data_IF_866908180066
#
_entry.id   IF_866908180066
#
_cell.length_a   1.000
_cell.length_b   1.000
_cell.length_c   1.000
_cell.angle_alpha   90.00
_cell.angle_beta   90.00
_cell.angle_gamma   90.00
#
_symmetry.space_group_name_H-M   'P 1'
#
loop_
_entity.id
_entity.type
_entity.pdbx_description
1 polymer ?
#
# COMPACT_ATOMS: atom_id res chain seq x y z
N UNK A 1 -17.52 17.38 -56.14
CA UNK A 1 -18.92 15.75 -55.78
C UNK A 1 -18.27 14.90 -55.59
N UNK A 2 -19.03 13.89 -55.01
CA UNK A 2 -18.32 12.33 -55.08
C UNK A 2 -17.40 11.83 -56.29
N UNK A 3 -16.51 11.02 -56.37
CA UNK A 3 -16.62 9.72 -55.76
C UNK A 3 -15.20 8.80 -54.98
N UNK A 4 -15.19 7.47 -54.59
CA UNK A 4 -14.40 6.71 -54.33
C UNK A 4 -14.22 5.77 -54.95
N UNK A 5 -12.76 5.41 -54.93
CA UNK A 5 -11.53 4.43 -55.99
C UNK A 5 -11.62 2.66 -54.51
N UNK A 6 -11.86 1.80 -55.87
CA UNK A 6 -11.92 0.03 -54.98
C UNK A 6 -10.73 -0.28 -55.56
N UNK A 7 -10.55 -1.58 -55.02
CA UNK A 7 -9.25 -2.06 -55.33
C UNK A 7 -8.49 -2.52 -56.29
N UNK A 8 -7.59 -3.26 -56.52
CA UNK A 8 -7.49 -4.99 -57.37
C UNK A 8 -5.88 -5.12 -57.05
N UNK A 9 -6.05 -6.10 -57.04
CA UNK A 9 -4.46 -6.30 -57.57
C UNK A 9 -3.41 -6.65 -56.15
N UNK A 10 -2.55 -7.78 -55.82
CA UNK A 10 -1.86 -8.34 -56.26
C UNK A 10 -2.26 -10.03 -55.83
N UNK A 11 -1.81 -10.98 -56.71
CA UNK A 11 -2.67 -12.25 -56.78
C UNK A 11 -1.34 -13.06 -57.33
N UNK A 12 -0.94 -14.52 -56.68
CA UNK A 12 -0.50 -15.97 -57.19
C UNK A 12 0.83 -15.84 -56.85
N UNK A 13 1.87 -17.34 -56.90
CA UNK A 13 1.15 -18.53 -56.25
C UNK A 13 2.53 -19.62 -55.93
N UNK A 14 2.18 -20.97 -55.67
CA UNK A 14 2.79 -21.60 -55.82
C UNK A 14 4.25 -22.24 -54.05
N UNK A 15 3.01 -23.74 -53.52
CA UNK A 15 2.97 -25.17 -54.02
C UNK A 15 4.39 -25.81 -54.38
N UNK A 16 4.72 -26.72 -53.39
CA UNK A 16 4.75 -27.76 -52.67
C UNK A 16 5.76 -28.68 -52.43
N UNK A 17 5.69 -29.80 -51.44
CA UNK A 17 4.50 -30.74 -50.93
C UNK A 17 5.18 -31.90 -49.49
N UNK A 18 3.88 -32.61 -49.01
CA UNK A 18 4.78 -33.95 -48.05
C UNK A 18 3.65 -33.65 -46.59
N UNK A 19 2.70 -34.51 -46.34
CA UNK A 19 2.77 -35.69 -46.26
C UNK A 19 3.77 -36.62 -44.96
N UNK A 20 3.11 -37.55 -44.25
CA UNK A 20 2.21 -38.04 -44.43
C UNK A 20 1.93 -38.41 -42.98
N UNK A 21 0.69 -39.49 -42.22
CA UNK A 21 -0.28 -39.80 -41.60
C UNK A 21 0.77 -39.81 -40.16
N UNK A 22 -0.28 -40.19 -38.75
CA UNK A 22 -1.56 -41.01 -38.40
C UNK A 22 -1.77 -40.66 -36.88
N UNK A 23 -2.59 -40.06 -36.26
CA UNK A 23 -4.06 -40.50 -37.04
C UNK A 23 -4.93 -41.38 -35.78
N UNK A 24 -6.04 -41.10 -35.10
CA UNK A 24 -7.52 -41.58 -34.32
C UNK A 24 -7.28 -41.62 -33.36
N UNK A 25 -8.05 -41.20 -32.18
CA UNK A 25 -9.40 -41.11 -32.31
C UNK A 25 -10.66 -41.15 -31.88
N UNK A 26 -11.26 -39.52 -31.81
CA UNK A 26 -12.39 -39.46 -31.28
C UNK A 26 -13.16 -39.85 -30.16
N UNK A 27 -13.51 -39.53 -29.07
CA UNK A 27 -15.52 -39.97 -28.35
C UNK A 27 -16.23 -39.15 -27.77
N UNK A 28 -17.17 -38.72 -27.63
CA UNK A 28 -17.47 -37.53 -27.20
C UNK A 28 -19.40 -37.85 -26.95
N UNK A 29 -19.33 -37.68 -25.56
CA UNK A 29 -20.88 -37.92 -25.03
C UNK A 29 -20.74 -37.83 -22.97
N UNK A 30 -21.53 -37.41 -22.31
CA UNK A 30 -22.68 -36.18 -22.83
C UNK A 30 -22.93 -34.99 -21.56
N UNK A 31 -23.61 -34.19 -21.21
CA UNK A 31 -24.48 -33.37 -20.84
C UNK A 31 -25.12 -34.13 -19.65
N UNK A 32 -25.00 -33.90 -18.07
CA UNK A 32 -25.97 -33.91 -17.49
C UNK A 32 -26.09 -32.63 -16.06
N UNK A 33 -26.50 -31.81 -15.84
CA UNK A 33 -27.00 -30.75 -15.19
C UNK A 33 -27.80 -31.09 -14.47
N UNK A 34 -26.98 -31.36 -12.66
CA UNK A 34 -27.53 -31.12 -11.47
C UNK A 34 -26.84 -30.07 -10.52
N UNK A 35 -27.75 -29.06 -9.72
CA UNK A 35 -27.69 -28.96 -9.00
C UNK A 35 -27.34 -29.24 -7.53
N UNK A 36 -26.47 -29.34 -6.87
CA UNK A 36 -27.05 -29.01 -5.10
C UNK A 36 -26.14 -27.95 -4.68
N UNK A 37 -26.31 -27.06 -3.50
CA UNK A 37 -25.42 -26.64 -2.15
C UNK A 37 -24.17 -27.23 -1.72
N UNK A 38 -22.84 -26.86 -2.16
CA UNK A 38 -21.68 -26.70 -1.12
C UNK A 38 -22.19 -26.12 -0.21
N UNK A 39 -21.93 -26.70 0.81
CA UNK A 39 -22.19 -26.05 2.45
C UNK A 39 -20.66 -25.26 2.51
N UNK A 40 -21.28 -24.57 3.25
CA UNK A 40 -19.63 -22.90 3.79
C UNK A 40 -19.65 -22.82 5.50
N UNK A 41 -19.10 -24.40 5.37
CA UNK A 41 -18.68 -24.10 6.48
C UNK A 41 -17.00 -24.86 6.80
N UNK A 42 -16.28 -24.12 6.91
CA UNK A 42 -15.42 -24.26 8.54
C UNK A 42 -14.30 -22.76 8.19
N UNK A 43 -14.09 -22.16 9.12
CA UNK A 43 -13.10 -21.14 9.38
C UNK A 43 -11.73 -21.63 9.81
N UNK A 44 -11.45 -22.82 9.78
CA UNK A 44 -10.42 -22.68 11.15
C UNK A 44 -9.03 -23.13 10.18
N UNK A 45 -8.81 -22.76 8.91
CA UNK A 45 -7.60 -23.70 8.25
C UNK A 45 -7.13 -21.90 7.69
N UNK A 46 -6.30 -21.33 8.65
CA UNK A 46 -5.64 -20.10 8.45
C UNK A 46 -4.52 -19.90 9.73
N UNK A 47 -4.81 -20.50 11.20
CA UNK A 47 -3.97 -20.07 12.29
C UNK A 47 -2.50 -20.41 12.24
N UNK A 48 -2.75 -21.97 11.97
CA UNK A 48 -1.25 -23.05 11.10
C UNK A 48 -1.05 -22.27 10.81
N UNK A 49 -1.12 -21.52 9.22
CA UNK A 49 0.07 -20.46 8.25
C UNK A 49 -0.07 -19.63 9.04
N UNK A 50 -0.46 -18.53 9.30
CA UNK A 50 -0.19 -17.59 9.76
C UNK A 50 0.38 -17.96 11.24
N UNK A 51 0.57 -18.36 12.07
CA UNK A 51 1.51 -19.14 12.91
C UNK A 51 3.53 -19.34 12.26
N UNK A 52 2.81 -20.47 11.25
CA UNK A 52 4.10 -20.41 10.70
C UNK A 52 4.90 -19.12 9.81
N UNK A 53 4.03 -18.06 9.57
CA UNK A 53 4.87 -17.01 9.07
C UNK A 53 5.29 -16.33 10.25
N UNK A 54 5.08 -16.23 11.30
CA UNK A 54 5.31 -14.88 12.25
C UNK A 54 6.63 -16.06 12.72
N UNK A 55 6.70 -17.24 12.90
CA UNK A 55 8.12 -18.36 13.46
C UNK A 55 8.94 -17.92 12.63
N UNK A 56 9.20 -17.82 11.27
CA UNK A 56 10.34 -17.77 10.18
C UNK A 56 10.33 -16.28 10.13
N UNK A 57 10.02 -15.31 11.47
CA UNK A 57 10.66 -14.32 11.29
C UNK A 57 12.30 -13.52 11.76
N UNK A 58 12.71 -13.57 10.49
CA UNK A 58 14.10 -13.24 11.70
C UNK A 58 14.05 -12.09 12.88
N UNK A 59 14.93 -12.56 13.42
CA UNK A 59 15.07 -11.79 15.17
C UNK A 59 15.73 -10.15 14.74
N UNK A 60 15.29 -9.33 15.48
CA UNK A 60 15.63 -7.80 15.41
C UNK A 60 17.01 -7.43 15.60
N UNK A 61 18.23 -7.33 14.41
CA UNK A 61 19.04 -6.89 15.05
C UNK A 61 19.76 -5.81 15.26
N UNK A 62 20.38 -5.10 16.06
CA UNK A 62 20.14 -3.79 16.87
C UNK A 62 21.93 -3.34 15.84
N UNK A 63 21.67 -1.93 14.96
CA UNK A 63 22.59 -1.72 14.45
C UNK A 63 23.81 -0.96 15.85
N UNK A 64 25.22 -1.24 15.72
CA UNK A 64 26.19 -0.76 16.68
C UNK A 64 26.48 1.02 15.76
N UNK A 65 27.15 1.73 16.47
CA UNK A 65 27.94 3.00 15.95
C UNK A 65 29.01 2.81 15.64
N UNK A 66 29.42 1.54 15.31
CA UNK A 66 30.61 0.86 14.48
C UNK A 66 29.85 0.52 13.63
N UNK A 67 29.40 0.00 12.89
CA UNK A 67 28.22 -0.49 12.33
C UNK A 67 27.84 0.23 11.18
N UNK A 68 27.55 1.30 11.81
CA UNK A 68 27.18 2.86 11.39
C UNK A 68 28.00 3.33 10.42
N UNK A 69 29.41 4.03 11.40
CA UNK A 69 30.33 4.28 11.11
C UNK A 69 31.12 3.62 9.35
N UNK A 70 30.75 2.51 9.44
CA UNK A 70 31.71 1.50 8.77
C UNK A 70 30.99 1.69 7.65
N UNK A 71 29.49 1.68 7.52
CA UNK A 71 28.16 1.78 6.13
C UNK A 71 28.50 3.26 6.00
N UNK A 72 28.37 4.80 6.68
CA UNK A 72 28.61 5.85 6.01
C UNK A 72 30.28 5.61 5.49
N UNK A 73 31.17 5.24 5.75
CA UNK A 73 31.98 4.94 4.92
C UNK A 73 31.95 4.29 3.92
N UNK A 74 31.53 3.01 3.31
CA UNK A 74 31.02 2.38 2.66
C UNK A 74 30.18 3.28 1.48
N UNK A 75 29.27 3.89 1.69
CA UNK A 75 28.77 4.81 1.25
C UNK A 75 29.72 5.70 0.55
N UNK A 76 30.31 6.55 1.38
CA UNK A 76 31.44 7.44 1.00
C UNK A 76 32.66 6.60 -0.27
N UNK A 77 32.58 5.52 0.23
CA UNK A 77 33.84 4.91 -1.04
C UNK A 77 33.11 4.58 -2.37
N UNK A 78 31.89 3.81 -2.07
CA UNK A 78 31.18 3.03 -3.30
C UNK A 78 29.68 3.94 -3.66
N UNK A 79 29.62 4.71 -3.37
CA UNK A 79 28.44 5.52 -3.67
C UNK A 79 26.77 5.06 -3.32
N UNK A 80 25.99 5.50 -2.71
CA UNK A 80 24.80 5.24 -2.54
C UNK A 80 24.34 4.26 -3.88
N UNK A 81 23.65 3.17 -3.16
CA UNK A 81 22.96 2.11 -3.93
C UNK A 81 23.83 1.22 -4.37
N UNK A 82 25.36 0.97 -4.29
CA UNK A 82 26.09 -0.38 -4.32
C UNK A 82 27.12 -1.09 -3.15
N UNK A 83 24.90 -1.53 -2.62
CA UNK A 83 25.12 -2.10 -1.58
C UNK A 83 25.46 -3.38 -1.08
N UNK A 84 25.75 -3.85 -2.60
CA UNK A 84 26.65 -5.49 -3.07
C UNK A 84 28.38 -5.77 -2.56
N UNK A 85 28.74 -4.07 -3.14
CA UNK A 85 30.33 -3.78 -2.68
C UNK A 85 30.61 -4.06 -1.65
N UNK A 86 29.43 -3.06 -0.77
CA UNK A 86 29.82 -2.47 0.78
C UNK A 86 29.35 -3.34 1.80
N UNK A 87 28.39 -4.22 1.24
CA UNK A 87 28.40 -5.54 1.99
C UNK A 87 29.43 -6.93 1.69
N UNK A 88 30.63 -6.60 0.67
CA UNK A 88 31.58 -7.42 0.47
C UNK A 88 32.89 -7.06 0.81
N UNK A 89 33.17 -5.81 0.94
CA UNK A 89 34.43 -5.32 1.38
C UNK A 89 34.23 -5.28 3.07
N UNK A 90 33.24 -4.79 3.88
CA UNK A 90 33.23 -4.79 4.84
C UNK A 90 32.36 -6.14 5.69
N UNK A 91 33.08 -6.99 5.02
CA UNK A 91 31.67 -8.21 5.37
C UNK A 91 32.13 -8.52 7.06
N UNK A 92 33.51 -8.61 7.38
CA UNK A 92 33.75 -9.21 8.60
C UNK A 92 33.48 -7.99 9.60
N UNK A 93 33.30 -6.39 9.41
CA UNK A 93 33.26 -5.90 10.46
C UNK A 93 31.95 -5.68 10.69
N UNK A 94 30.75 -5.92 9.70
CA UNK A 94 29.26 -5.84 9.64
C UNK A 94 28.78 -7.40 10.17
N UNK A 95 27.60 -7.02 11.20
CA UNK A 95 26.78 -8.32 11.51
C UNK A 95 26.58 -9.88 10.45
N UNK A 96 27.21 -10.71 10.11
CA UNK A 96 27.37 -11.55 8.99
C UNK A 96 25.99 -11.90 8.87
N UNK A 97 24.45 -11.53 9.37
CA UNK A 97 23.46 -11.95 8.69
C UNK A 97 22.51 -10.86 8.11
N UNK A 98 23.38 -9.59 7.89
CA UNK A 98 23.10 -7.82 7.69
C UNK A 98 23.09 -8.56 6.01
N UNK A 99 21.61 -7.90 5.24
CA UNK A 99 21.75 -7.88 4.12
C UNK A 99 21.64 -6.65 3.04
N UNK A 100 21.87 -6.56 1.78
CA UNK A 100 21.89 -5.72 1.22
C UNK A 100 20.83 -4.48 1.15
N UNK A 101 19.25 -4.93 1.52
CA UNK A 101 18.47 -4.31 2.13
C UNK A 101 18.39 -3.55 3.16
N UNK A 102 19.19 -4.07 3.96
CA UNK A 102 19.59 -3.56 5.68
C UNK A 102 19.91 -2.61 5.74
N UNK A 103 21.48 -2.55 4.98
CA UNK A 103 22.45 -1.53 4.62
C UNK A 103 21.43 -0.32 3.98
N UNK A 104 20.20 -0.13 3.03
CA UNK A 104 20.18 0.15 2.18
C UNK A 104 18.73 1.30 3.51
N UNK A 105 17.87 0.38 4.04
CA UNK A 105 17.14 0.94 4.75
C UNK A 105 17.59 1.58 5.74
N UNK A 106 19.06 0.72 6.56
CA UNK A 106 19.61 1.81 7.73
C UNK A 106 20.04 2.86 6.87
N UNK A 107 20.74 3.56 5.97
CA UNK A 107 21.20 4.61 5.38
C UNK A 107 20.02 5.62 5.10
N UNK A 108 19.03 5.46 4.49
CA UNK A 108 17.69 5.51 4.76
C UNK A 108 17.20 6.64 5.80
N UNK A 109 17.45 5.55 6.96
CA UNK A 109 17.42 5.95 8.62
C UNK A 109 17.80 7.21 8.84
N UNK A 110 19.26 6.84 8.47
CA UNK A 110 20.64 7.91 9.44
C UNK A 110 20.63 9.49 8.03
N UNK A 111 20.14 9.26 7.37
CA UNK A 111 19.66 10.52 5.96
C UNK A 111 18.46 11.50 6.42
N UNK A 112 17.69 10.59 7.25
CA UNK A 112 16.49 11.26 7.80
C UNK A 112 15.20 11.30 6.43
N UNK A 113 15.81 10.95 5.10
CA UNK A 113 14.98 10.11 3.91
C UNK A 113 13.29 9.60 4.25
N UNK A 114 13.02 9.81 5.03
CA UNK A 114 11.50 9.70 4.91
C UNK A 114 10.34 10.14 4.15
N UNK A 115 9.74 9.61 3.77
CA UNK A 115 8.06 10.52 2.96
C UNK A 115 7.61 11.01 3.94
N UNK A 116 7.57 11.16 5.04
CA UNK A 116 7.07 11.88 6.00
C UNK A 116 8.22 13.14 6.64
N UNK A 117 9.46 13.08 6.16
CA UNK A 117 10.15 14.37 5.78
C UNK A 117 9.97 15.03 4.93
N UNK A 118 10.01 14.30 4.16
CA UNK A 118 9.75 15.62 2.71
C UNK A 118 8.73 15.94 2.18
N UNK A 119 7.11 15.12 2.82
CA UNK A 119 5.98 15.60 2.64
C UNK A 119 6.25 17.52 3.11
N UNK A 120 5.27 18.46 2.32
CA UNK A 120 5.07 19.86 2.96
C UNK A 120 3.85 19.84 4.18
N UNK A 121 3.48 20.40 5.03
CA UNK A 121 2.12 20.18 5.52
C UNK A 121 0.99 20.96 4.39
N UNK A 122 0.09 20.37 5.16
CA UNK A 122 -1.17 20.33 4.43
C UNK A 122 -2.64 20.85 5.11
N UNK A 123 -3.68 21.52 4.72
CA UNK A 123 -4.29 22.12 5.31
C UNK A 123 -5.75 20.70 5.23
N UNK A 124 -6.11 20.52 6.06
CA UNK A 124 -7.18 19.54 6.30
C UNK A 124 -8.36 19.99 7.05
N UNK A 125 -9.61 19.78 6.80
CA UNK A 125 -11.05 20.03 7.91
C UNK A 125 -11.71 18.91 7.64
N UNK A 126 -12.61 19.22 8.84
CA UNK A 126 -13.44 18.34 9.37
C UNK A 126 -14.78 18.28 8.38
N UNK A 127 -15.52 17.05 7.79
CA UNK A 127 -17.17 17.25 7.22
C UNK A 127 -17.75 16.28 7.72
N UNK A 128 -18.69 16.51 7.40
CA UNK A 128 -20.24 15.78 8.11
C UNK A 128 -20.39 14.47 7.10
N UNK A 129 -21.74 14.05 7.72
CA UNK A 129 -22.27 12.63 6.75
C UNK A 129 -22.24 12.87 5.61
N UNK A 130 -22.72 13.80 4.92
CA UNK A 130 -22.71 14.39 3.37
C UNK A 130 -21.45 14.94 2.68
N UNK A 131 -20.75 14.90 3.37
CA UNK A 131 -18.98 15.63 2.56
C UNK A 131 -19.16 17.07 3.05
N UNK A 132 -19.73 17.79 3.51
CA UNK A 132 -19.86 18.63 3.52
C UNK A 132 -18.92 19.62 4.82
N UNK A 133 -18.57 20.62 4.38
CA UNK A 133 -17.41 21.20 5.75
C UNK A 133 -17.72 21.38 6.63
N UNK A 134 -17.67 20.98 7.80
CA UNK A 134 -17.86 21.53 9.31
C UNK A 134 -17.26 22.71 9.89
N UNK A 135 -18.68 23.91 9.60
CA UNK A 135 -17.97 25.06 10.02
C UNK A 135 -18.04 25.72 11.56
N UNK A 136 -17.13 26.60 12.21
CA UNK A 136 -17.46 26.83 13.16
C UNK A 136 -19.03 27.78 13.70
N UNK A 137 -19.34 28.24 14.77
CA UNK A 137 -20.48 29.20 15.29
C UNK A 137 -20.26 30.16 14.58
N UNK A 138 -19.50 30.95 13.77
CA UNK A 138 -19.11 32.06 13.18
C UNK A 138 -19.20 31.62 11.40
N UNK A 139 -19.56 30.61 11.38
CA UNK A 139 -19.35 30.09 9.67
C UNK A 139 -18.46 29.80 9.29
N UNK A 140 -16.97 30.05 9.82
CA UNK A 140 -15.77 29.45 9.45
C UNK A 140 -15.80 28.11 9.48
N UNK A 141 -14.91 27.53 8.67
CA UNK A 141 -14.06 26.30 8.02
C UNK A 141 -13.39 25.83 8.99
N UNK A 142 -13.07 25.33 10.29
CA UNK A 142 -11.80 25.12 10.91
C UNK A 142 -11.08 24.43 10.55
N UNK A 143 -9.91 24.65 10.05
CA UNK A 143 -8.54 24.37 9.49
C UNK A 143 -7.26 23.58 10.51
N UNK A 144 -6.87 22.65 9.68
CA UNK A 144 -5.99 21.92 10.50
C UNK A 144 -4.34 21.37 9.29
N UNK A 145 -3.76 22.15 10.33
CA UNK A 145 -2.36 22.35 9.34
C UNK A 145 -1.33 21.03 9.32
N UNK A 146 -1.22 19.62 8.68
CA UNK A 146 -0.33 18.96 9.12
C UNK A 146 0.00 17.96 7.98
N UNK A 147 0.89 17.59 8.04
CA UNK A 147 1.90 16.46 7.14
C UNK A 147 0.67 14.96 6.42
N UNK A 148 -0.01 14.21 7.44
CA UNK A 148 -0.22 13.57 7.02
C UNK A 148 -1.80 13.51 7.43
N UNK A 149 -2.89 13.14 6.94
CA UNK A 149 -4.25 13.11 7.31
C UNK A 149 -4.67 12.43 8.93
N UNK A 150 -3.74 11.28 8.73
CA UNK A 150 -3.89 10.68 9.91
C UNK A 150 -3.57 11.58 11.50
N UNK A 151 -2.26 13.07 11.16
CA UNK A 151 -2.55 13.67 12.31
C UNK A 151 -3.61 14.56 12.54
N UNK A 152 -4.04 15.13 11.22
CA UNK A 152 -5.45 16.29 11.39
C UNK A 152 -6.78 15.27 11.70
N UNK A 153 -7.34 14.11 11.65
CA UNK A 153 -8.18 12.85 12.00
C UNK A 153 -7.67 13.03 13.92
N UNK A 154 -6.30 12.55 14.17
CA UNK A 154 -5.91 12.75 16.01
C UNK A 154 -6.13 13.91 16.41
N UNK A 155 -5.82 15.50 16.10
CA UNK A 155 -6.60 16.57 16.64
C UNK A 155 -7.95 16.48 16.43
N UNK A 156 -8.86 15.94 15.36
CA UNK A 156 -10.13 16.16 15.46
C UNK A 156 -10.64 14.89 16.42
N UNK A 157 -10.34 13.93 16.46
CA UNK A 157 -10.70 12.98 17.62
C UNK A 157 -10.10 13.90 18.77
N UNK A 158 -9.33 13.81 18.75
CA UNK A 158 -8.80 14.20 20.77
C UNK A 158 -9.71 15.90 21.06
N UNK A 159 -10.66 16.35 20.39
CA UNK A 159 -11.58 17.03 20.59
C UNK A 159 -13.19 16.89 21.15
N UNK A 160 -13.64 15.36 20.33
CA UNK A 160 -14.80 14.22 21.34
C UNK A 160 -14.85 13.96 22.25
N UNK A 161 -16.20 13.60 22.70
CA UNK A 161 -16.17 13.20 23.82
C UNK A 161 -16.83 11.92 24.09
N UNK A 162 -15.78 11.01 24.44
CA UNK A 162 -16.27 9.49 23.83
C UNK A 162 -17.12 8.88 25.50
N UNK A 163 -17.37 9.88 26.12
CA UNK A 163 -18.65 9.09 26.92
C UNK A 163 -20.09 8.72 26.25
N UNK A 164 -20.17 8.74 25.07
CA UNK A 164 -21.32 8.42 24.43
C UNK A 164 -20.58 7.54 23.03
N UNK A 165 -19.26 6.76 23.34
CA UNK A 165 -19.18 5.60 22.52
C UNK A 165 -18.07 6.59 22.07
N UNK A 166 -17.46 5.82 20.29
CA UNK A 166 -17.26 5.83 18.99
C UNK A 166 -17.59 6.96 17.93
N UNK A 167 -16.83 7.77 17.78
CA UNK A 167 -16.64 8.47 16.69
C UNK A 167 -16.08 8.34 15.22
N UNK A 168 -17.01 8.15 13.81
CA UNK A 168 -16.58 8.55 12.97
C UNK A 168 -16.30 9.64 12.49
N UNK A 169 -14.80 9.89 12.17
CA UNK A 169 -13.75 11.07 12.16
C UNK A 169 -13.74 11.40 10.92
N UNK A 170 -14.26 12.02 9.99
CA UNK A 170 -14.21 12.25 8.59
C UNK A 170 -13.54 13.78 8.07
N UNK A 171 -12.41 13.36 7.30
CA UNK A 171 -11.75 14.91 7.00
C UNK A 171 -11.71 14.70 5.35
N UNK A 172 -11.40 15.97 4.75
CA UNK A 172 -11.24 16.47 3.70
C UNK A 172 -9.67 16.99 3.64
N UNK A 173 -9.25 17.21 2.38
CA UNK A 173 -7.86 18.18 1.61
C UNK A 173 -8.32 18.24 -0.03
N UNK A 174 -8.00 19.71 -0.48
CA UNK A 174 -8.14 19.96 -1.64
C UNK A 174 -6.81 19.75 -2.22
N UNK A 175 -6.50 18.69 -3.50
CA UNK A 175 -5.36 18.81 -4.31
C UNK A 175 -5.58 18.46 -5.36
N UNK A 176 -4.76 18.91 -6.06
CA UNK A 176 -4.77 18.93 -7.65
C UNK A 176 -6.46 18.89 -8.43
N UNK A 177 -7.11 20.21 -7.90
CA UNK A 177 -8.63 20.44 -8.53
C UNK A 177 -9.72 19.44 -7.78
N UNK A 178 -9.26 18.41 -6.90
CA UNK A 178 -10.43 17.72 -6.42
C UNK A 178 -10.09 17.89 -4.82
N UNK A 179 -11.28 17.83 -4.45
CA UNK A 179 -11.38 17.11 -2.67
C UNK A 179 -10.73 15.55 -2.50
N UNK A 180 -10.33 15.38 -1.69
CA UNK A 180 -9.50 13.75 -0.88
C UNK A 180 -10.28 14.00 0.38
N UNK A 181 -10.78 12.75 0.12
CA UNK A 181 -11.64 12.28 1.88
C UNK A 181 -11.21 11.01 2.63
N UNK A 182 -10.82 11.33 3.55
CA UNK A 182 -10.17 10.12 5.10
C UNK A 182 -10.98 10.18 5.51
N UNK A 183 -11.68 8.51 6.12
CA UNK A 183 -12.35 7.93 6.96
C UNK A 183 -12.14 7.30 8.23
N UNK A 184 -12.43 7.81 9.39
CA UNK A 184 -11.54 6.77 10.76
C UNK A 184 -12.30 6.92 11.84
N UNK A 185 -12.39 5.50 12.01
CA UNK A 185 -13.25 5.15 13.42
C UNK A 185 -12.02 5.82 14.81
N UNK A 186 -12.63 6.42 15.65
CA UNK A 186 -11.94 6.53 17.00
C UNK A 186 -12.93 6.25 18.01
N UNK A 187 -11.82 5.39 19.04
CA UNK A 187 -12.32 4.92 19.95
C UNK A 187 -11.54 5.42 21.56
N UNK A 188 -12.01 5.33 22.67
CA UNK A 188 -11.17 5.22 23.59
C UNK A 188 -11.19 4.28 24.74
N UNK A 189 -9.56 3.60 24.40
CA UNK A 189 -9.32 2.10 25.21
C UNK A 189 -8.48 2.98 26.80
N UNK A 190 -9.66 2.11 27.76
CA UNK A 190 -9.94 2.25 29.08
C UNK A 190 -8.77 1.64 29.47
N UNK A 191 -8.33 0.68 29.16
CA UNK A 191 -7.69 -0.53 29.96
C UNK A 191 -6.48 -0.21 29.36
N UNK A 192 -5.86 0.20 28.12
CA UNK A 192 -4.59 0.46 27.10
C UNK A 192 -3.97 1.83 27.31
N UNK A 193 -3.70 2.20 28.99
CA UNK A 193 -3.08 3.80 28.65
C UNK A 193 -4.45 4.40 28.14
N UNK A 194 -5.47 4.76 28.61
CA UNK A 194 -6.44 5.88 28.46
C UNK A 194 -6.19 6.72 27.50
N UNK A 195 -6.07 6.27 26.04
CA UNK A 195 -5.80 6.77 25.06
C UNK A 195 -7.01 6.80 24.05
N UNK A 196 -7.04 7.93 23.14
CA UNK A 196 -7.57 7.81 21.71
C UNK A 196 -6.69 6.58 21.10
N UNK A 197 -7.53 6.18 20.29
CA UNK A 197 -6.95 5.33 19.72
C UNK A 197 -7.54 5.56 17.97
N UNK A 198 -6.98 5.48 17.05
CA UNK A 198 -7.55 6.32 15.50
C UNK A 198 -7.51 4.45 14.74
N UNK A 199 -8.61 3.79 13.68
CA UNK A 199 -7.89 3.08 13.14
C UNK A 199 -8.92 3.63 11.58
N UNK A 200 -8.17 3.54 10.69
CA UNK A 200 -8.57 3.94 8.84
C UNK A 200 -9.60 2.99 8.54
N UNK A 201 -10.93 3.65 8.47
CA UNK A 201 -11.89 3.11 7.98
C UNK A 201 -11.72 2.29 6.44
N UNK A 202 -11.72 4.01 5.62
CA UNK A 202 -11.17 4.15 4.07
C UNK A 202 -10.88 5.70 3.74
N UNK A 203 -10.71 5.42 2.71
CA UNK A 203 -10.18 7.20 2.09
C UNK A 203 -9.24 7.20 0.73
N UNK A 204 -9.20 8.22 -0.11
CA UNK A 204 -8.50 8.04 -1.25
C UNK A 204 -7.46 9.16 -0.73
N UNK A 205 -6.62 8.66 -1.81
CA UNK A 205 -5.72 10.37 -2.11
C UNK A 205 -4.78 9.65 -3.17
N UNK A 206 -4.51 11.44 -3.77
CA UNK A 206 -4.00 11.26 -5.31
C UNK A 206 -2.48 10.41 -5.30
N UNK A 207 -2.07 9.74 -4.30
CA UNK A 207 -1.13 8.71 -4.50
C UNK A 207 -1.60 7.75 -4.04
N UNK A 208 -2.53 6.99 -3.68
CA UNK A 208 -3.39 5.95 -3.36
C UNK A 208 -4.89 5.64 -3.36
N UNK A 209 -5.17 4.67 -4.57
CA UNK A 209 -6.79 4.29 -4.41
C UNK A 209 -6.95 3.46 -3.60
N UNK A 210 -6.74 3.27 -2.40
CA UNK A 210 -7.18 2.57 -1.24
C UNK A 210 -8.76 2.32 -1.37
N UNK A 211 -9.41 1.45 -1.99
CA UNK A 211 -10.65 1.22 -2.57
C UNK A 211 -11.80 1.25 -1.02
N UNK A 212 -12.91 1.51 -1.70
CA UNK A 212 -14.13 1.24 -0.80
C UNK A 212 -14.40 0.39 -0.02
N UNK A 213 -15.03 -0.29 0.53
CA UNK A 213 -15.98 -1.41 0.99
C UNK A 213 -17.01 -0.57 1.51
#
# INVERSE_FOLDING_TARGET
MSNTPINQADIELHISTNSESDGKNTQLKAETQEDDTKNFQDETSNESEVIFYYANKRKPIKWTEEEEKILAEGVRKFGKGRWSAILKEYKDDLDPNRRLKDLSDKIRVLEKDSTYRRRSKMEFWEVDKNNQPIVSNMGEIIKYSYKLPYEAAYRVAMTKNYSRGNYTIRICYYDNGKNWFHYYNASYDKNRKKRVVLRKIAGQSAYRNDGFL
#
